data_IF_060394230028
#
_entry.id   IF_060394230028
#
_cell.length_a   1.000
_cell.length_b   1.000
_cell.length_c   1.000
_cell.angle_alpha   90.00
_cell.angle_beta   90.00
_cell.angle_gamma   90.00
#
_symmetry.space_group_name_H-M   'P 1'
#
loop_
_entity.id
_entity.type
_entity.pdbx_description
1 polymer ?
#
# COMPACT_ATOMS: atom_id res chain seq x y z
N UNK A 1 -20.69 7.44 9.40
CA UNK A 1 -19.79 6.20 9.39
C UNK A 1 -18.79 6.25 9.44
N UNK A 2 -18.00 6.25 8.08
CA UNK A 2 -16.45 6.24 8.24
C UNK A 2 -15.62 7.81 8.89
N UNK A 3 -16.30 8.57 9.17
CA UNK A 3 -15.35 9.89 10.05
C UNK A 3 -15.67 9.46 11.78
N UNK A 4 -16.31 8.28 12.47
CA UNK A 4 -16.32 8.41 13.52
C UNK A 4 -15.40 6.98 13.94
N UNK A 5 -15.45 6.14 12.76
CA UNK A 5 -14.38 4.63 12.73
C UNK A 5 -13.06 5.41 12.63
N UNK A 6 -12.79 6.24 11.91
CA UNK A 6 -11.27 6.83 12.13
C UNK A 6 -11.35 7.41 13.07
N UNK A 7 -11.77 8.33 13.71
CA UNK A 7 -11.41 8.97 15.10
C UNK A 7 -11.46 8.23 16.30
N UNK A 8 -12.59 7.23 16.31
CA UNK A 8 -12.46 5.73 17.12
C UNK A 8 -10.76 5.42 16.73
N UNK A 9 -10.37 4.90 15.66
CA UNK A 9 -9.05 4.35 15.41
C UNK A 9 -7.95 5.43 15.48
N UNK A 10 -8.00 6.85 16.01
CA UNK A 10 -6.73 7.42 16.22
C UNK A 10 -6.64 6.91 17.77
N UNK A 11 -7.40 6.45 18.76
CA UNK A 11 -7.45 5.85 19.75
C UNK A 11 -7.10 6.81 21.05
N UNK A 12 -7.65 8.07 20.71
CA UNK A 12 -6.93 9.31 21.80
C UNK A 12 -7.42 8.96 23.19
N UNK A 13 -8.84 8.72 22.80
CA UNK A 13 -9.65 8.59 24.47
C UNK A 13 -9.82 7.32 25.27
N UNK A 14 -9.03 6.07 24.23
CA UNK A 14 -8.95 4.82 24.07
C UNK A 14 -8.55 3.78 23.45
N UNK A 15 -8.57 2.30 23.69
CA UNK A 15 -8.50 1.15 22.44
C UNK A 15 -9.55 1.04 21.86
N UNK A 16 -10.57 2.00 21.51
CA UNK A 16 -11.72 2.31 20.54
C UNK A 16 -12.15 0.82 20.37
N UNK A 17 -13.89 0.54 19.79
CA UNK A 17 -14.61 -0.08 20.05
C UNK A 17 -14.10 -1.73 19.04
N UNK A 18 -13.61 -1.54 18.62
CA UNK A 18 -13.08 -2.47 17.55
C UNK A 18 -11.98 -3.90 18.28
N UNK A 19 -11.98 -4.20 18.50
CA UNK A 19 -11.45 -6.34 18.94
C UNK A 19 -11.53 -7.12 18.09
N UNK A 20 -10.66 -8.22 17.58
CA UNK A 20 -10.73 -8.93 16.71
C UNK A 20 -9.58 -10.27 17.46
N UNK A 21 -9.95 -11.78 16.96
CA UNK A 21 -9.51 -12.61 17.39
C UNK A 21 -10.20 -13.43 16.89
N UNK A 22 -8.72 -14.55 16.27
CA UNK A 22 -9.24 -15.95 15.68
C UNK A 22 -8.34 -16.92 15.87
N UNK A 23 -9.41 -18.38 15.50
CA UNK A 23 -8.36 -19.49 16.06
C UNK A 23 -7.62 -19.79 14.96
N UNK A 24 -6.65 -19.97 14.77
CA UNK A 24 -5.72 -20.00 13.36
C UNK A 24 -4.19 -20.27 13.61
N UNK A 25 -3.58 -21.28 12.46
CA UNK A 25 -2.47 -21.31 12.66
C UNK A 25 -1.68 -20.09 12.05
N UNK A 26 -2.16 -19.29 11.25
CA UNK A 26 -1.60 -17.94 10.53
C UNK A 26 -1.26 -16.88 11.27
N UNK A 27 -0.01 -16.70 11.80
CA UNK A 27 0.15 -15.46 12.96
C UNK A 27 -0.30 -14.18 12.41
N UNK A 28 -0.82 -14.13 11.09
CA UNK A 28 -1.27 -12.46 10.70
C UNK A 28 -2.53 -12.84 10.34
N UNK A 29 -3.58 -13.81 10.80
CA UNK A 29 -4.65 -13.78 10.58
C UNK A 29 -5.38 -13.53 11.67
N UNK A 30 -4.81 -12.98 13.07
CA UNK A 30 -5.00 -12.50 14.18
C UNK A 30 -4.75 -11.37 15.01
N UNK A 31 -5.08 -10.96 15.94
CA UNK A 31 -4.23 -9.40 16.35
C UNK A 31 -3.83 -9.83 17.79
N UNK A 32 -2.94 -9.64 18.18
CA UNK A 32 -2.33 -10.14 19.54
C UNK A 32 -3.04 -8.51 20.81
N UNK A 33 -2.68 -8.53 21.71
CA UNK A 33 -3.06 -8.04 22.74
C UNK A 33 -4.51 -7.62 23.31
N UNK A 34 -4.97 -9.05 23.18
CA UNK A 34 -6.30 -9.29 23.43
C UNK A 34 -7.47 -8.97 22.41
N UNK A 35 -6.58 -9.13 21.18
CA UNK A 35 -8.15 -8.74 19.89
C UNK A 35 -7.52 -7.19 19.38
N UNK A 36 -6.85 -6.21 20.27
CA UNK A 36 -6.29 -4.59 20.01
C UNK A 36 -5.34 -4.46 18.75
N UNK A 37 -4.17 -5.45 19.09
CA UNK A 37 -3.09 -4.62 17.88
C UNK A 37 -1.63 -4.48 18.88
N UNK A 38 -0.82 -4.36 18.42
CA UNK A 38 0.34 -3.85 19.55
C UNK A 38 -0.10 -2.29 20.09
N UNK A 39 0.25 -1.74 20.71
CA UNK A 39 0.05 -0.42 21.47
C UNK A 39 0.75 0.58 20.18
N UNK A 40 -0.27 2.04 20.29
CA UNK A 40 0.33 2.95 19.83
C UNK A 40 0.04 4.37 20.61
N UNK A 41 0.87 4.96 20.47
CA UNK A 41 0.85 6.30 20.75
C UNK A 41 -0.14 7.40 20.25
N UNK A 42 -1.16 7.67 20.42
CA UNK A 42 -2.32 8.50 20.08
C UNK A 42 -2.07 9.73 19.13
N UNK A 43 -1.13 10.03 18.48
CA UNK A 43 -0.67 10.92 17.33
C UNK A 43 -1.21 11.53 16.57
N UNK A 44 -2.57 11.35 16.27
CA UNK A 44 -3.63 12.04 15.50
C UNK A 44 -3.21 10.78 13.83
N UNK A 45 -2.78 9.74 13.66
CA UNK A 45 -3.02 8.35 12.99
C UNK A 45 -4.00 7.75 13.02
N UNK A 46 -4.04 7.07 11.95
CA UNK A 46 -5.68 5.96 12.31
C UNK A 46 -4.80 5.12 12.22
N UNK A 47 -5.46 3.93 12.98
CA UNK A 47 -4.71 2.41 13.39
C UNK A 47 -5.40 1.78 12.44
N UNK A 48 -4.58 0.92 11.83
CA UNK A 48 -5.60 -0.04 11.16
C UNK A 48 -4.98 -1.41 11.60
N UNK A 49 -5.96 -2.30 12.01
CA UNK A 49 -5.45 -3.71 12.57
C UNK A 49 -4.74 -4.43 11.50
N UNK A 50 -5.89 -4.45 10.51
CA UNK A 50 -4.76 -4.74 8.90
C UNK A 50 -4.31 -4.41 7.84
N UNK A 51 -3.92 -4.94 7.33
CA UNK A 51 -3.18 -4.49 5.88
C UNK A 51 -3.75 -5.03 4.82
N UNK A 52 -4.16 -4.06 3.54
CA UNK A 52 -4.76 -4.62 2.30
C UNK A 52 -4.08 -6.06 1.90
N UNK A 53 -3.55 -6.64 2.19
CA UNK A 53 -3.08 -7.94 2.37
C UNK A 53 -4.21 -8.79 3.13
N UNK A 54 -4.67 -8.12 3.66
CA UNK A 54 -5.71 -8.56 5.04
C UNK A 54 -4.66 -9.68 6.26
N UNK A 55 -2.99 -8.89 6.13
CA UNK A 55 -2.51 -9.81 7.35
C UNK A 55 -2.59 -8.46 8.47
N UNK A 56 -2.05 -8.99 9.73
CA UNK A 56 -2.24 -8.19 10.50
C UNK A 56 -1.03 -7.32 10.80
N UNK A 57 -1.16 -5.67 10.92
CA UNK A 57 -0.41 -5.09 10.81
C UNK A 57 0.88 -4.88 12.11
N UNK A 58 1.94 -4.85 11.79
CA UNK A 58 2.54 -4.89 13.40
C UNK A 58 2.79 -3.64 14.20
N UNK A 59 3.00 -2.61 13.54
CA UNK A 59 2.61 -1.34 14.20
C UNK A 59 0.99 -1.16 13.59
N UNK A 60 0.65 -0.78 14.40
CA UNK A 60 -1.39 -0.11 13.90
C UNK A 60 -1.05 1.03 12.71
N UNK A 61 0.06 1.94 13.12
CA UNK A 61 -0.38 3.09 12.20
C UNK A 61 0.26 2.59 10.82
N UNK A 62 -0.77 2.11 9.60
CA UNK A 62 0.06 1.65 8.44
C UNK A 62 0.01 3.18 7.42
N UNK A 63 1.31 2.93 7.43
CA UNK A 63 1.48 4.52 6.32
C UNK A 63 0.70 5.16 4.94
N UNK A 64 0.72 3.68 4.41
CA UNK A 64 0.10 3.94 2.74
C UNK A 64 -1.43 4.15 3.03
N UNK A 65 -1.89 3.34 4.18
CA UNK A 65 -3.65 3.54 3.95
C UNK A 65 -4.08 4.97 4.68
N UNK A 66 -2.96 5.45 5.59
CA UNK A 66 -2.88 6.56 6.21
C UNK A 66 -3.09 7.95 5.10
N UNK A 67 -1.75 8.15 4.52
CA UNK A 67 -2.43 8.94 3.01
C UNK A 67 -3.01 8.43 2.16
N UNK A 68 -3.78 7.39 1.89
CA UNK A 68 -5.29 6.76 1.39
C UNK A 68 -6.57 7.82 1.96
N UNK A 69 -6.47 7.51 3.39
CA UNK A 69 -7.42 8.08 4.35
C UNK A 69 -7.81 9.79 3.98
N UNK A 70 -6.35 10.17 4.12
CA UNK A 70 -6.31 11.74 4.06
C UNK A 70 -6.95 12.33 2.33
N UNK A 71 -6.06 11.21 1.62
CA UNK A 71 -6.98 11.68 -0.42
C UNK A 71 -8.49 11.68 0.13
N UNK A 72 -9.07 10.35 0.55
CA UNK A 72 -10.05 9.93 0.26
C UNK A 72 -10.81 10.97 1.31
N UNK A 73 -10.59 11.63 2.57
CA UNK A 73 -11.45 12.24 3.24
C UNK A 73 -11.88 13.90 2.49
N UNK A 74 -10.39 14.11 1.76
CA UNK A 74 -10.62 15.31 0.83
C UNK A 74 -11.17 15.24 -0.22
N UNK A 75 -11.64 14.48 -0.73
CA UNK A 75 -12.40 13.67 -1.92
C UNK A 75 -14.10 13.90 -1.62
N UNK A 76 -13.75 13.06 -0.31
CA UNK A 76 -15.47 13.13 0.65
C UNK A 76 -15.90 14.71 0.39
N UNK A 77 -15.34 15.24 1.10
CA UNK A 77 -15.72 17.07 1.86
C UNK A 77 -15.97 17.55 0.53
N UNK A 78 -15.35 17.44 -0.45
CA UNK A 78 -15.61 18.19 -1.80
C UNK A 78 -17.04 17.49 -2.32
N UNK A 79 -16.95 16.26 -2.16
CA UNK A 79 -18.65 15.35 -3.10
C UNK A 79 -19.42 16.13 -2.04
N UNK A 80 -19.46 15.84 -0.50
CA UNK A 80 -20.44 16.82 0.14
C UNK A 80 -20.67 18.23 -0.05
N UNK A 81 -19.60 18.96 -0.18
CA UNK A 81 -19.83 20.02 -0.71
C UNK A 81 -20.37 20.68 -1.59
N UNK A 82 -20.24 19.51 -2.98
CA UNK A 82 -21.01 19.77 -4.13
C UNK A 82 -22.18 19.24 -4.04
N UNK A 83 -22.55 18.34 -3.59
CA UNK A 83 -23.91 17.52 -3.89
C UNK A 83 -24.96 17.38 -2.66
N UNK A 84 -24.31 17.63 -1.26
CA UNK A 84 -24.78 17.62 -0.16
C UNK A 84 -24.50 19.01 0.92
N UNK A 85 -25.15 20.08 0.32
CA UNK A 85 -24.92 21.26 1.05
C UNK A 85 -25.27 21.41 2.39
N UNK A 86 -26.53 20.61 3.22
CA UNK A 86 -26.87 20.57 4.44
C UNK A 86 -25.88 19.81 5.08
N UNK A 87 -25.01 18.88 4.34
CA UNK A 87 -23.91 18.08 5.41
C UNK A 87 -22.40 18.82 5.65
N UNK A 88 -22.54 20.57 5.14
CA UNK A 88 -21.66 21.16 5.81
C UNK A 88 -20.24 21.12 6.39
N UNK A 89 -21.08 20.67 7.93
CA UNK A 89 -20.10 20.44 8.99
C UNK A 89 -19.85 19.49 8.90
N UNK A 90 -20.56 18.10 8.19
CA UNK A 90 -19.22 16.84 8.34
C UNK A 90 -18.16 16.99 6.95
N UNK A 91 -18.62 17.56 5.91
CA UNK A 91 -17.43 17.96 5.22
C UNK A 91 -16.16 19.13 5.49
N UNK A 92 -16.59 19.51 6.59
CA UNK A 92 -15.46 20.54 7.60
C UNK A 92 -14.81 19.39 8.19
N UNK A 93 -15.55 18.51 8.86
CA UNK A 93 -15.04 17.56 9.62
C UNK A 93 -14.09 16.26 8.92
N UNK A 94 -14.48 16.17 8.17
CA UNK A 94 -13.69 15.50 6.76
C UNK A 94 -12.05 16.30 6.53
N UNK A 95 -11.94 17.59 6.47
CA UNK A 95 -10.89 18.17 5.63
C UNK A 95 -10.55 18.99 7.39
N UNK A 96 -10.73 18.42 8.41
CA UNK A 96 -10.20 18.87 9.96
C UNK A 96 -9.10 17.43 9.93
N UNK A 97 -10.14 16.21 10.05
CA UNK A 97 -9.46 15.07 10.22
C UNK A 97 -8.16 14.46 8.87
N UNK A 98 -8.46 14.77 7.70
CA UNK A 98 -7.44 15.21 6.89
C UNK A 98 -6.38 15.96 7.25
N UNK A 99 -6.61 16.47 7.66
CA UNK A 99 -5.00 17.61 7.82
C UNK A 99 -4.65 17.63 8.94
N UNK A 100 -5.24 16.78 10.03
CA UNK A 100 -4.42 16.33 11.50
C UNK A 100 -3.64 14.95 10.95
N UNK A 101 -4.59 13.74 10.20
CA UNK A 101 -3.77 12.48 9.53
C UNK A 101 -2.60 12.96 8.79
N UNK A 102 -2.41 14.19 7.56
CA UNK A 102 -1.36 14.76 6.99
C UNK A 102 -0.35 15.24 8.00
N UNK A 103 -0.33 15.99 8.92
CA UNK A 103 0.45 16.45 9.80
C UNK A 103 1.24 15.35 10.56
N UNK A 104 0.54 14.31 10.74
CA UNK A 104 1.08 13.35 11.74
C UNK A 104 1.60 12.54 10.46
N UNK A 105 1.19 12.44 9.58
CA UNK A 105 2.15 11.52 8.84
C UNK A 105 3.84 12.27 8.31
N UNK A 106 3.98 13.58 8.15
CA UNK A 106 4.91 14.56 7.98
C UNK A 106 5.79 14.13 9.20
N UNK A 107 5.13 14.13 10.25
CA UNK A 107 6.16 14.20 11.47
C UNK A 107 6.28 12.59 11.97
N UNK A 108 5.79 11.69 11.74
CA UNK A 108 5.92 10.36 12.31
C UNK A 108 6.17 9.27 11.33
N UNK A 109 5.62 9.69 9.83
CA UNK A 109 5.76 8.62 8.99
C UNK A 109 7.26 8.66 8.28
N UNK A 110 8.39 9.90 8.25
CA UNK A 110 9.32 10.15 7.80
C UNK A 110 10.46 9.55 8.25
N UNK A 111 11.55 8.47 7.83
CA UNK A 111 12.51 7.99 8.68
C UNK A 111 13.84 8.50 7.84
N UNK A 112 14.92 9.04 8.65
CA UNK A 112 16.40 8.68 8.13
C UNK A 112 17.14 7.80 7.93
N UNK A 113 16.73 7.16 6.77
CA UNK A 113 17.31 5.38 6.00
C UNK A 113 18.95 6.34 6.42
N UNK A 114 20.30 5.01 6.61
CA UNK A 114 21.24 5.43 6.38
C UNK A 114 21.96 5.53 5.11
N UNK A 115 21.57 4.57 3.90
CA UNK A 115 21.92 4.51 2.45
C UNK A 115 20.77 5.47 1.81
N UNK A 116 19.68 5.58 2.47
CA UNK A 116 18.50 5.74 1.13
C UNK A 116 18.37 7.78 1.34
N UNK A 117 18.52 8.16 2.64
CA UNK A 117 18.11 9.56 3.47
C UNK A 117 16.63 9.12 3.53
N UNK A 118 16.07 10.36 3.53
CA UNK A 118 14.30 10.25 3.76
C UNK A 118 13.61 9.66 3.40
N UNK A 119 13.00 8.83 4.00
CA UNK A 119 11.71 8.06 3.18
C UNK A 119 10.63 7.43 4.11
N UNK A 120 9.66 6.84 3.59
CA UNK A 120 8.57 6.42 4.09
C UNK A 120 8.53 5.44 5.11
N UNK A 121 8.68 5.39 6.11
CA UNK A 121 7.97 3.73 6.92
C UNK A 121 6.67 3.40 5.83
N UNK A 122 6.58 2.10 6.38
CA UNK A 122 5.53 1.25 5.99
C UNK A 122 4.50 1.29 7.07
N UNK A 123 4.89 1.08 8.24
CA UNK A 123 3.75 0.95 10.02
C UNK A 123 5.07 1.88 10.54
N UNK A 124 4.49 2.59 11.58
CA UNK A 124 4.64 3.11 12.94
C UNK A 124 3.57 2.82 14.03
N UNK A 125 4.59 3.23 15.07
CA UNK A 125 3.37 2.81 16.21
C UNK A 125 3.53 4.33 16.91
N UNK A 126 3.99 5.31 16.78
CA UNK A 126 3.90 6.75 17.09
C UNK A 126 4.74 6.97 18.92
N UNK A 127 5.57 5.82 18.69
CA UNK A 127 6.47 5.52 20.03
C UNK A 127 8.17 5.91 19.48
N UNK A 128 8.25 6.03 18.32
CA UNK A 128 9.68 5.90 17.78
C UNK A 128 10.12 4.47 16.84
N UNK A 129 9.45 3.44 16.85
CA UNK A 129 8.81 2.48 15.78
C UNK A 129 8.90 2.13 14.41
N UNK A 130 9.38 1.76 13.69
CA UNK A 130 9.16 1.99 12.60
C UNK A 130 9.55 0.73 11.60
N UNK A 131 8.70 0.19 10.93
CA UNK A 131 8.94 -1.04 9.69
C UNK A 131 9.24 -0.41 8.51
N UNK A 132 10.56 -0.75 8.05
CA UNK A 132 11.02 -0.12 6.63
C UNK A 132 11.00 -1.76 5.48
N UNK A 133 9.49 -1.29 4.98
CA UNK A 133 9.27 -2.49 3.98
C UNK A 133 8.53 -1.54 2.93
N UNK A 134 7.80 -2.86 1.90
CA UNK A 134 6.92 -2.16 1.17
C UNK A 134 6.37 -3.90 0.75
N UNK A 135 4.75 -3.85 0.70
CA UNK A 135 3.63 -5.07 0.50
C UNK A 135 3.42 -4.25 -1.05
N UNK A 136 2.93 -5.94 -1.47
CA UNK A 136 2.22 -5.89 -3.02
C UNK A 136 1.27 -5.10 -3.42
N UNK A 137 0.10 -5.05 -1.91
CA UNK A 137 -1.32 -4.71 -1.99
C UNK A 137 -1.43 -3.32 -1.91
N UNK A 138 -2.42 -2.61 -2.74
CA UNK A 138 -2.81 -1.01 -2.55
C UNK A 138 -3.66 -1.19 -1.43
N UNK A 139 -3.62 -0.01 -0.75
CA UNK A 139 -2.39 0.69 -0.69
C UNK A 139 -0.82 0.58 -0.38
N UNK A 140 0.04 0.42 -1.46
CA UNK A 140 1.41 0.33 -0.71
C UNK A 140 1.93 1.64 -1.01
N UNK A 141 3.72 1.51 -0.73
CA UNK A 141 4.41 2.72 -0.65
C UNK A 141 4.68 2.91 -2.16
N UNK A 142 4.63 2.17 -2.76
CA UNK A 142 5.05 2.03 -4.16
C UNK A 142 3.82 2.65 -4.88
N UNK A 143 2.50 2.31 -4.81
CA UNK A 143 1.11 3.03 -5.05
C UNK A 143 0.93 4.43 -5.01
N UNK A 144 1.69 4.86 -3.79
CA UNK A 144 1.64 6.30 -3.35
C UNK A 144 0.80 7.37 -4.32
N UNK A 145 1.76 7.52 -5.59
CA UNK A 145 1.57 8.52 -6.75
C UNK A 145 0.23 8.17 -7.60
N UNK A 146 0.18 6.61 -7.93
CA UNK A 146 -0.93 6.34 -8.28
C UNK A 146 -2.62 6.27 -7.66
N UNK A 147 -2.44 6.73 -6.09
CA UNK A 147 -3.50 7.12 -5.45
C UNK A 147 -3.44 8.49 -5.68
N UNK A 148 -2.89 8.94 -5.96
CA UNK A 148 -2.46 10.58 -6.00
C UNK A 148 -2.74 11.40 -4.08
N UNK A 149 -1.94 10.25 -3.73
CA UNK A 149 -1.54 11.06 -2.69
C UNK A 149 -0.12 11.26 -1.93
N UNK A 150 0.55 10.81 -2.55
CA UNK A 150 2.03 11.69 -3.03
C UNK A 150 2.33 12.38 -4.44
N UNK A 151 3.32 13.36 -4.90
CA UNK A 151 3.68 13.48 -6.13
C UNK A 151 4.50 12.60 -6.76
N UNK A 152 4.51 11.96 -7.43
CA UNK A 152 5.87 11.17 -8.28
C UNK A 152 6.67 11.78 -8.11
N UNK A 153 7.22 12.92 -8.28
CA UNK A 153 8.45 14.19 -7.72
C UNK A 153 8.65 14.44 -7.14
N UNK A 154 7.84 13.93 -5.80
CA UNK A 154 8.40 14.28 -4.23
C UNK A 154 9.62 12.91 -3.96
N UNK A 155 11.13 14.38 -3.69
CA UNK A 155 12.20 13.37 -3.14
C UNK A 155 12.24 12.57 -2.18
N UNK A 156 11.21 12.30 -1.21
CA UNK A 156 11.15 11.41 -0.19
C UNK A 156 10.33 9.97 -1.01
N UNK A 157 9.15 10.23 -1.45
CA UNK A 157 8.65 9.00 -2.49
C UNK A 157 10.01 8.23 -3.38
N UNK A 158 10.81 9.44 -4.05
CA UNK A 158 11.83 8.70 -4.89
C UNK A 158 12.73 8.14 -4.27
N UNK A 159 13.21 8.42 -3.00
CA UNK A 159 13.86 7.95 -2.26
C UNK A 159 13.27 6.48 -1.68
N UNK A 160 12.11 6.20 -1.11
CA UNK A 160 11.32 5.52 -0.88
C UNK A 160 11.14 4.25 -1.97
N UNK A 161 10.89 4.61 -3.30
CA UNK A 161 10.78 4.02 -4.27
C UNK A 161 12.05 3.01 -4.34
N UNK A 162 13.05 3.43 -4.06
CA UNK A 162 14.98 2.89 -4.82
C UNK A 162 15.01 2.20 -3.83
N UNK A 163 14.51 2.23 -2.50
CA UNK A 163 14.51 1.52 -1.19
C UNK A 163 14.19 -0.13 -1.46
N UNK A 164 12.20 0.26 -1.43
CA UNK A 164 11.45 -0.67 -1.42
C UNK A 164 11.37 -1.98 -2.84
N UNK A 165 12.18 -0.86 -3.88
CA UNK A 165 12.48 -1.89 -5.32
C UNK A 165 13.94 -2.17 -5.31
N UNK A 166 14.85 -3.03 -3.39
CA UNK A 166 15.59 -3.53 -3.20
C UNK A 166 15.44 -4.18 -2.70
N UNK A 167 17.21 -5.07 -2.41
CA UNK A 167 16.82 -6.24 -0.97
C UNK A 167 16.91 -5.69 0.00
N UNK A 168 16.87 -4.49 0.30
CA UNK A 168 16.63 -3.59 1.24
C UNK A 168 15.08 -3.86 1.81
N UNK A 169 14.42 -4.05 0.71
CA UNK A 169 13.14 -4.67 1.23
C UNK A 169 12.77 -6.34 1.24
N UNK A 170 12.79 -6.32 2.86
CA UNK A 170 12.95 -7.59 3.15
C UNK A 170 11.62 -8.55 1.81
N UNK A 171 10.67 -8.05 1.28
CA UNK A 171 9.73 -8.84 0.57
C UNK A 171 9.85 -8.44 -1.07
N UNK A 172 11.31 -7.60 -1.03
CA UNK A 172 11.74 -8.04 -2.88
C UNK A 172 12.56 -9.25 -2.86
N UNK A 173 11.87 -9.90 -4.29
CA UNK A 173 12.47 -10.69 -4.26
C UNK A 173 13.37 -10.99 -5.72
N UNK A 174 14.48 -11.11 -5.85
CA UNK A 174 15.27 -11.19 -7.12
C UNK A 174 15.44 -13.18 -7.28
N UNK A 175 14.72 -13.30 -8.26
CA UNK A 175 14.82 -14.65 -8.57
C UNK A 175 15.29 -14.79 -10.16
N UNK A 176 15.65 -16.04 -10.54
CA UNK A 176 15.59 -16.32 -11.95
C UNK A 176 14.84 -16.04 -13.08
N UNK A 177 13.54 -16.07 -12.65
CA UNK A 177 12.39 -15.52 -13.73
C UNK A 177 12.20 -14.09 -13.76
N UNK A 178 11.89 -13.61 -12.39
CA UNK A 178 12.19 -12.35 -12.20
C UNK A 178 12.17 -11.32 -11.18
N UNK A 179 11.54 -9.99 -10.56
CA UNK A 179 12.32 -9.42 -9.68
C UNK A 179 11.47 -9.17 -9.32
N UNK A 180 10.98 -8.61 -8.13
CA UNK A 180 9.58 -7.29 -7.42
C UNK A 180 9.48 -7.78 -6.25
N UNK A 181 8.18 -6.90 -5.95
CA UNK A 181 7.52 -7.45 -4.31
C UNK A 181 6.98 -8.36 -4.43
N UNK A 182 6.58 -9.05 -3.43
CA UNK A 182 5.84 -9.76 -2.85
C UNK A 182 5.28 -9.24 -1.39
N UNK A 183 4.44 -10.65 -0.69
CA UNK A 183 3.92 -10.12 0.65
C UNK A 183 4.19 -11.25 1.60
N UNK A 184 4.34 -10.74 2.69
CA UNK A 184 4.28 -12.29 3.90
C UNK A 184 2.98 -12.98 3.75
N UNK A 185 1.71 -12.48 3.13
CA UNK A 185 0.85 -13.16 3.00
C UNK A 185 0.70 -14.48 2.32
N UNK A 186 2.00 -14.57 1.32
CA UNK A 186 2.06 -15.86 0.11
C UNK A 186 3.50 -15.94 0.70
N UNK A 187 4.01 -15.72 1.50
CA UNK A 187 5.53 -16.46 2.14
C UNK A 187 6.65 -15.69 1.10
N UNK A 188 8.08 -16.21 1.59
CA UNK A 188 8.93 -15.84 0.77
C UNK A 188 8.99 -16.11 -0.43
N UNK A 189 10.21 -15.85 -0.94
CA UNK A 189 10.22 -15.60 -3.03
C UNK A 189 8.89 -15.67 -3.56
N UNK A 190 7.88 -15.55 -3.14
CA UNK A 190 6.49 -14.99 -4.03
C UNK A 190 6.41 -13.37 -4.33
N UNK A 191 6.26 -13.25 -5.81
CA UNK A 191 6.32 -12.02 -6.12
C UNK A 191 4.96 -11.83 -6.84
N UNK A 192 3.95 -10.75 -6.85
CA UNK A 192 3.05 -10.59 -7.19
C UNK A 192 2.91 -9.70 -8.15
N UNK A 193 1.83 -10.00 -9.44
CA UNK A 193 1.89 -9.01 -10.51
C UNK A 193 1.18 -8.16 -9.99
N UNK A 194 0.53 -7.65 -9.29
CA UNK A 194 -0.32 -6.50 -8.90
C UNK A 194 1.12 -5.25 -8.43
N UNK A 195 1.84 -5.64 -8.00
CA UNK A 195 3.21 -4.84 -7.46
C UNK A 195 3.98 -4.65 -8.66
N UNK A 196 4.23 -5.50 -9.47
CA UNK A 196 4.62 -5.43 -10.95
C UNK A 196 3.64 -4.15 -11.70
N UNK A 197 2.90 -4.53 -11.79
CA UNK A 197 2.08 -3.66 -12.36
C UNK A 197 2.22 -1.98 -11.60
N UNK A 198 2.02 -2.12 -10.82
CA UNK A 198 2.07 -0.60 -9.59
C UNK A 198 3.87 -0.22 -9.85
N UNK A 199 4.53 -0.98 -10.29
CA UNK A 199 6.03 -0.18 -10.53
C UNK A 199 6.07 0.40 -12.04
N UNK A 200 5.08 -0.28 -12.72
CA UNK A 200 5.15 0.18 -14.32
C UNK A 200 4.00 1.23 -14.17
N UNK A 201 2.97 1.58 -13.48
CA UNK A 201 1.91 2.41 -13.88
C UNK A 201 2.42 4.04 -12.80
N UNK A 202 3.60 3.59 -11.97
CA UNK A 202 4.18 4.93 -11.19
C UNK A 202 5.59 5.18 -11.74
N UNK A 203 6.37 4.55 -12.90
CA UNK A 203 7.08 4.72 -13.48
C UNK A 203 6.86 5.87 -14.82
N UNK A 204 8.12 6.66 -14.89
CA UNK A 204 8.53 7.62 -15.75
C UNK A 204 9.31 7.49 -16.88
N UNK A 205 10.01 6.09 -16.96
CA UNK A 205 11.09 5.91 -17.78
C UNK A 205 10.62 4.70 -18.77
N UNK A 206 10.91 4.51 -20.11
CA UNK A 206 10.38 3.62 -21.12
C UNK A 206 10.73 2.36 -20.58
N UNK A 207 12.30 2.28 -20.20
CA UNK A 207 13.06 0.66 -20.09
C UNK A 207 12.34 0.31 -18.56
N UNK A 208 11.75 1.10 -18.23
CA UNK A 208 11.11 0.60 -16.37
C UNK A 208 9.76 -0.09 -16.94
N UNK A 209 9.16 0.54 -17.19
CA UNK A 209 8.23 0.34 -18.39
C UNK A 209 7.64 -1.06 -18.85
N UNK A 210 8.81 -1.41 -19.95
CA UNK A 210 8.48 -2.37 -20.69
C UNK A 210 9.45 -3.06 -19.44
N UNK A 211 10.51 -3.23 -19.24
CA UNK A 211 10.65 -4.01 -18.31
C UNK A 211 9.38 -5.01 -17.37
N UNK A 212 8.19 -4.15 -17.22
CA UNK A 212 7.51 -4.51 -16.47
C UNK A 212 6.65 -5.17 -17.02
N UNK A 213 6.18 -5.10 -17.99
CA UNK A 213 5.29 -5.59 -18.80
C UNK A 213 5.42 -7.14 -19.71
N UNK A 214 7.59 -6.89 -19.76
CA UNK A 214 8.02 -8.18 -20.15
C UNK A 214 8.03 -9.20 -19.14
N UNK A 215 8.04 -8.59 -17.78
CA UNK A 215 7.99 -9.96 -16.40
C UNK A 215 6.48 -10.06 -16.36
N UNK A 216 5.82 -9.04 -16.62
CA UNK A 216 4.29 -9.69 -16.64
C UNK A 216 3.68 -10.57 -17.62
N UNK A 217 4.13 -10.38 -18.68
CA UNK A 217 4.05 -11.48 -20.17
C UNK A 217 4.76 -12.61 -19.76
N UNK A 218 6.31 -12.50 -19.25
CA UNK A 218 6.94 -14.14 -18.92
C UNK A 218 6.48 -14.70 -17.64
N UNK A 219 5.48 -14.19 -17.00
CA UNK A 219 5.04 -14.71 -15.24
C UNK A 219 3.75 -15.91 -15.41
N UNK A 220 3.01 -15.20 -16.56
CA UNK A 220 1.40 -15.39 -16.61
C UNK A 220 1.21 -17.20 -16.47
N UNK A 221 2.59 -18.10 -16.61
CA UNK A 221 2.47 -19.81 -16.35
C UNK A 221 1.49 -20.24 -17.72
N UNK A 222 1.85 -19.29 -19.20
CA UNK A 222 0.88 -20.19 -19.89
C UNK A 222 -0.75 -19.84 -19.99
N UNK A 223 -1.33 -19.59 -18.95
CA UNK A 223 -3.07 -19.00 -18.37
C UNK A 223 -3.39 -17.95 -18.92
N UNK A 224 -2.86 -16.92 -19.51
CA UNK A 224 -3.06 -15.62 -19.85
C UNK A 224 -3.99 -14.65 -19.29
N UNK A 225 -3.58 -14.87 -17.78
CA UNK A 225 -3.83 -14.38 -16.30
C UNK A 225 -2.81 -14.01 -15.36
N UNK A 226 -3.34 -13.02 -14.64
CA UNK A 226 -2.31 -12.44 -13.52
C UNK A 226 -2.81 -12.62 -12.65
N UNK A 227 -2.08 -13.70 -11.85
CA UNK A 227 -2.29 -14.72 -10.53
C UNK A 227 -1.97 -13.30 -9.45
N UNK A 228 -2.28 -13.86 -8.07
CA UNK A 228 -1.71 -13.37 -6.63
C UNK A 228 -0.44 -13.18 -6.49
N UNK A 229 0.14 -13.85 -6.66
CA UNK A 229 1.33 -14.22 -6.43
C UNK A 229 2.34 -15.53 -7.43
N UNK A 230 3.70 -15.06 -7.88
CA UNK A 230 4.38 -16.58 -8.83
C UNK A 230 6.02 -16.67 -8.11
N UNK A 231 6.71 -17.89 -7.74
CA UNK A 231 7.85 -18.36 -7.43
C UNK A 231 8.90 -17.11 -8.59
N UNK A 232 9.85 -16.57 -7.88
CA UNK A 232 10.85 -15.36 -8.34
C UNK A 232 11.73 -16.65 -9.06
N UNK A 233 11.39 -17.84 -8.88
CA UNK A 233 12.60 -18.80 -10.18
C UNK A 233 11.95 -19.66 -10.93
N UNK A 234 10.47 -19.72 -10.57
CA UNK A 234 9.12 -20.61 -11.56
C UNK A 234 8.11 -20.30 -11.45
N UNK A 235 7.65 -19.12 -12.40
CA UNK A 235 5.90 -19.14 -12.56
C UNK A 235 5.13 -19.61 -12.48
N UNK A 236 5.45 -20.83 -12.60
CA UNK A 236 4.23 -22.14 -12.62
C UNK A 236 3.55 -22.29 -11.40
N UNK A 237 4.54 -22.15 -10.20
CA UNK A 237 4.30 -22.42 -8.89
C UNK A 237 4.08 -21.02 -8.57
N UNK A 238 2.28 -20.43 -9.01
CA UNK A 238 1.69 -19.55 -8.49
C UNK A 238 0.39 -19.77 -7.87
N UNK A 239 -0.50 -18.61 -6.71
CA UNK A 239 -1.82 -18.76 -6.26
C UNK A 239 -2.42 -17.76 -6.80
N UNK A 240 -3.69 -18.35 -6.64
CA UNK A 240 -5.42 -17.82 -7.27
C UNK A 240 -5.19 -17.36 -8.62
N UNK A 241 -5.61 -19.01 -9.70
CA UNK A 241 -5.58 -18.45 -10.64
C UNK A 241 -7.08 -17.45 -11.49
N UNK A 242 -7.43 -17.35 -10.22
CA UNK A 242 -8.98 -16.82 -10.62
C UNK A 242 -8.42 -15.29 -10.12
N UNK A 243 -7.92 -14.32 -9.88
CA UNK A 243 -7.62 -12.82 -9.75
C UNK A 243 -7.95 -11.92 -10.68
N UNK A 244 -9.80 -11.68 -10.10
CA UNK A 244 -10.15 -10.62 -10.92
C UNK A 244 -10.06 -8.92 -10.95
N UNK A 245 -9.29 -8.60 -9.37
CA UNK A 245 -8.41 -7.19 -9.17
C UNK A 245 -7.04 -6.94 -10.42
N UNK A 246 -6.32 -8.09 -9.90
CA UNK A 246 -5.24 -8.47 -10.43
C UNK A 246 -5.21 -8.53 -11.94
N UNK A 247 -6.16 -8.69 -12.96
CA UNK A 247 -6.44 -8.60 -13.92
C UNK A 247 -6.79 -7.27 -14.22
N UNK A 248 -7.70 -6.60 -13.46
CA UNK A 248 -8.27 -5.22 -14.01
C UNK A 248 -6.97 -4.34 -13.78
N UNK A 249 -5.82 -4.05 -12.77
CA UNK A 249 -5.01 -3.48 -12.85
C UNK A 249 -3.84 -3.33 -13.87
N UNK A 250 -4.17 -5.03 -14.61
CA UNK A 250 -2.66 -5.04 -15.39
C UNK A 250 -4.01 -4.48 -16.80
N UNK A 251 -4.67 -4.78 -16.92
CA UNK A 251 -5.95 -3.83 -17.70
C UNK A 251 -6.14 -2.70 -17.77
N UNK A 252 -5.79 -1.98 -16.87
CA UNK A 252 -5.72 -0.20 -16.97
C UNK A 252 -4.05 0.10 -17.13
N UNK A 253 -3.30 -0.36 -16.80
CA UNK A 253 -1.91 -0.69 -17.31
C UNK A 253 -1.51 -0.46 -18.43
N UNK A 254 -2.53 -1.40 -19.08
CA UNK A 254 -2.24 -2.10 -20.43
C UNK A 254 -2.53 -0.49 -21.22
N UNK A 255 -3.87 -0.25 -20.87
CA UNK A 255 -4.36 0.83 -21.35
C UNK A 255 -3.81 2.16 -21.51
N UNK A 256 -2.97 2.36 -20.40
CA UNK A 256 -2.22 3.41 -19.75
C UNK A 256 -1.36 3.71 -20.52
N UNK A 257 -0.32 2.48 -21.33
CA UNK A 257 0.43 2.63 -22.20
C UNK A 257 -0.19 2.98 -23.05
N UNK A 258 -1.00 1.85 -24.24
CA UNK A 258 -1.36 2.08 -25.44
C UNK A 258 -1.78 3.46 -25.51
N UNK A 259 -2.25 4.29 -24.69
CA UNK A 259 -2.38 5.96 -24.62
C UNK A 259 -1.55 6.59 -24.96
N UNK A 260 -0.45 6.74 -23.70
CA UNK A 260 0.72 7.62 -23.91
C UNK A 260 1.72 6.51 -24.52
N UNK A 261 2.03 5.64 -24.75
CA UNK A 261 3.30 4.80 -24.94
C UNK A 261 2.77 3.85 -26.19
N UNK A 262 2.16 4.05 -26.97
CA UNK A 262 1.90 2.77 -27.53
C UNK A 262 2.90 1.99 -28.31
N UNK A 263 4.19 2.89 -28.31
CA UNK A 263 5.58 1.78 -28.98
C UNK A 263 6.05 1.21 -28.46
N UNK A 264 5.81 1.01 -26.89
CA UNK A 264 6.12 -0.05 -25.99
C UNK A 264 5.28 -1.29 -25.97
N UNK A 265 4.03 -1.50 -26.61
CA UNK A 265 3.57 -2.63 -27.01
C UNK A 265 3.64 -3.29 -28.49
N UNK A 266 4.80 -2.72 -29.24
CA UNK A 266 4.86 -3.75 -30.57
C UNK A 266 6.19 -4.30 -30.40
#
# INVERSE_FOLDING_TARGET
ATLLTFRAQQRKDGLGPYKFQCVTEKATDTQPMSGYGYPVKPVGLIASAFRPSDDATLYPFLVPSNFFAVVSMRQAAEMLAALAPSETATATDCRALADEVEAALRQHAVVNHPQHGKIYAYEVDGFGSQILMDDANVPSLLSLPYLGAVKENDPIYKNTRRLILSTENPFYFVGTAAKGIGSPHTGMHKIWPIALTMQGLTSKTDAEIKSCLELLQKSHAGTGFMHESFNMNDPKDFTRSWFAWSNTIFGEFLWKVYKERPHLLA
#
